data_IF_230014431406
#
_entry.id   IF_230014431406
#
_cell.length_a   1.000
_cell.length_b   1.000
_cell.length_c   1.000
_cell.angle_alpha   90.00
_cell.angle_beta   90.00
_cell.angle_gamma   90.00
#
_symmetry.space_group_name_H-M   'P 1'
#
loop_
_entity.id
_entity.type
_entity.pdbx_description
1 polymer ?
#
# COMPACT_ATOMS: atom_id res chain seq x y z
N UNK A 1 24.07 0.33 5.94
CA UNK A 1 23.12 0.73 5.00
C UNK A 1 22.41 1.89 5.22
N UNK A 2 22.65 2.69 4.17
CA UNK A 2 22.85 4.02 3.96
C UNK A 2 21.70 4.86 4.32
N UNK A 3 21.31 6.19 4.78
CA UNK A 3 20.48 7.05 5.38
C UNK A 3 19.92 7.21 3.06
N UNK A 4 20.99 7.62 2.96
CA UNK A 4 20.60 7.74 1.22
C UNK A 4 19.53 6.80 0.90
N UNK A 5 19.33 5.48 0.97
CA UNK A 5 18.86 4.53 -0.14
C UNK A 5 17.31 4.89 0.58
N UNK A 6 16.97 4.82 1.87
CA UNK A 6 15.92 5.19 2.06
C UNK A 6 15.14 6.54 1.84
N UNK A 7 15.79 7.63 1.52
CA UNK A 7 15.84 9.18 1.09
C UNK A 7 15.28 8.88 -0.62
N UNK A 8 16.30 7.96 -1.14
CA UNK A 8 15.84 7.38 -2.55
C UNK A 8 14.28 7.15 -2.93
N UNK A 9 13.92 6.31 -2.00
CA UNK A 9 13.07 5.21 -1.60
C UNK A 9 11.64 6.50 -1.59
N UNK A 10 11.36 7.01 -0.70
CA UNK A 10 11.06 8.15 -0.12
C UNK A 10 10.93 9.02 -1.40
N UNK A 11 11.80 9.90 -1.93
CA UNK A 11 11.72 10.90 -3.11
C UNK A 11 10.72 10.03 -4.24
N UNK A 12 10.86 8.55 -4.50
CA UNK A 12 10.39 8.23 -5.75
C UNK A 12 8.92 7.75 -5.21
N UNK A 13 8.26 7.68 -4.16
CA UNK A 13 6.77 7.40 -3.74
C UNK A 13 6.69 9.06 -3.58
N UNK A 14 7.16 10.09 -3.18
CA UNK A 14 6.67 11.17 -2.66
C UNK A 14 6.04 11.95 -3.94
N UNK A 15 7.01 11.60 -4.79
CA UNK A 15 6.48 12.06 -6.53
C UNK A 15 5.08 11.18 -7.23
N UNK A 16 5.36 10.19 -6.79
CA UNK A 16 4.11 8.97 -7.20
C UNK A 16 2.70 9.38 -7.06
N UNK A 17 1.97 10.05 -7.88
CA UNK A 17 0.68 10.58 -7.35
C UNK A 17 -0.26 9.45 -7.18
N UNK A 18 -0.17 8.78 -7.93
CA UNK A 18 -1.22 7.39 -7.92
C UNK A 18 -0.82 6.76 -6.29
N UNK A 19 0.63 6.90 -5.83
CA UNK A 19 0.87 6.64 -4.62
C UNK A 19 -0.16 7.20 -3.92
N UNK A 20 0.34 8.66 -3.42
CA UNK A 20 -0.19 10.09 -2.36
C UNK A 20 -1.52 10.09 -2.54
N UNK A 21 -2.09 9.24 -3.65
CA UNK A 21 -3.79 9.46 -3.72
C UNK A 21 -4.04 8.15 -2.73
N UNK A 22 -3.63 7.05 -3.27
CA UNK A 22 -3.93 5.68 -2.24
C UNK A 22 -3.50 5.80 -1.35
N UNK A 23 -2.21 6.15 -0.90
CA UNK A 23 -1.73 6.40 0.64
C UNK A 23 -2.55 7.14 1.98
N UNK A 24 -2.94 8.04 0.88
CA UNK A 24 -4.14 8.80 1.44
C UNK A 24 -5.39 8.92 2.02
N UNK A 25 -5.88 7.57 1.43
CA UNK A 25 -7.29 7.10 1.09
C UNK A 25 -7.39 5.92 1.77
N UNK A 26 -6.46 5.06 1.76
CA UNK A 26 -6.35 3.34 2.41
C UNK A 26 -6.49 3.36 4.42
N UNK A 27 -6.56 2.21 4.44
CA UNK A 27 -6.84 1.95 5.73
C UNK A 27 -5.35 1.99 6.88
N UNK A 28 -4.36 2.19 5.92
CA UNK A 28 -3.05 2.08 6.32
C UNK A 28 -2.37 3.63 6.91
N UNK A 29 -1.89 3.54 8.07
CA UNK A 29 -0.96 4.98 8.55
C UNK A 29 0.44 4.83 8.03
N UNK A 30 0.87 6.20 7.92
CA UNK A 30 2.32 6.36 7.24
C UNK A 30 3.10 5.41 7.72
N UNK A 31 3.31 5.24 9.17
CA UNK A 31 3.56 4.37 9.76
C UNK A 31 3.96 2.86 9.25
N UNK A 32 2.52 2.51 8.84
CA UNK A 32 2.52 0.76 8.82
C UNK A 32 2.91 0.86 7.26
N UNK A 33 2.68 1.92 6.39
CA UNK A 33 3.38 2.09 4.70
C UNK A 33 4.42 1.60 4.81
N UNK A 34 5.38 3.00 5.54
CA UNK A 34 6.69 2.64 5.02
C UNK A 34 7.24 1.61 6.13
N UNK A 35 6.61 0.67 6.74
CA UNK A 35 7.39 -0.94 7.12
C UNK A 35 6.92 -1.89 6.06
N UNK A 36 5.67 -1.98 5.87
CA UNK A 36 5.28 -2.82 4.61
C UNK A 36 7.04 -2.07 3.32
N UNK A 37 6.84 -0.92 2.78
CA UNK A 37 7.49 -0.18 1.93
C UNK A 37 9.11 -0.99 2.02
N UNK A 38 9.88 -0.76 3.30
CA UNK A 38 10.83 -1.27 3.44
C UNK A 38 10.90 -3.13 3.06
N UNK A 39 10.10 -4.09 3.69
CA UNK A 39 10.36 -4.91 3.18
C UNK A 39 9.86 -5.56 2.10
N UNK A 40 9.12 -4.98 1.19
CA UNK A 40 9.25 -4.61 -0.21
C UNK A 40 10.03 -4.61 -1.30
N UNK A 41 10.93 -3.15 -1.10
CA UNK A 41 11.97 -3.28 -1.47
C UNK A 41 13.14 -3.87 -1.29
N UNK A 42 13.32 -4.34 0.08
CA UNK A 42 14.48 -5.49 0.23
C UNK A 42 14.30 -6.68 -0.74
N UNK A 43 13.03 -7.20 -0.89
CA UNK A 43 12.76 -8.26 -1.53
C UNK A 43 12.76 -7.59 -3.14
N UNK A 44 12.63 -6.77 -3.51
CA UNK A 44 12.80 -6.51 -4.94
C UNK A 44 14.10 -6.44 -5.03
N UNK A 45 14.92 -6.30 -4.27
CA UNK A 45 16.64 -6.51 -4.54
C UNK A 45 17.53 -7.45 -4.35
N UNK A 46 16.72 -8.57 -3.80
CA UNK A 46 16.81 -10.09 -3.49
C UNK A 46 17.75 -9.65 -1.86
N UNK A 47 17.41 -8.82 -1.22
CA UNK A 47 18.13 -8.51 -0.32
C UNK A 47 17.29 -9.14 1.64
N UNK A 48 18.20 -10.06 2.06
CA UNK A 48 17.92 -10.47 3.38
C UNK A 48 17.80 -10.02 4.34
N UNK A 49 17.56 -9.18 5.04
CA UNK A 49 17.96 -8.21 6.70
C UNK A 49 17.01 -9.29 8.06
N UNK A 50 17.55 -9.47 8.85
CA UNK A 50 17.83 -9.22 9.90
C UNK A 50 16.64 -8.28 10.62
N UNK A 51 15.17 -8.64 10.98
CA UNK A 51 14.98 -7.73 11.40
C UNK A 51 15.14 -6.25 12.13
N UNK A 52 16.07 -6.61 12.94
CA UNK A 52 16.71 -5.48 14.07
C UNK A 52 17.56 -4.23 12.46
N UNK A 53 17.77 -5.01 11.34
CA UNK A 53 18.78 -4.08 11.01
C UNK A 53 17.40 -2.99 9.81
N UNK A 54 16.45 -3.76 9.30
CA UNK A 54 15.23 -3.60 9.29
C UNK A 54 14.09 -2.41 10.35
N UNK A 55 14.86 -2.68 11.01
CA UNK A 55 14.19 -1.75 12.73
C UNK A 55 14.69 -0.28 12.49
N UNK A 56 16.18 -0.67 12.40
CA UNK A 56 17.09 0.40 12.45
C UNK A 56 16.87 1.75 10.65
N UNK A 57 16.27 0.73 9.78
CA UNK A 57 16.30 1.78 8.49
C UNK A 57 14.73 2.18 8.98
N UNK A 58 14.02 2.19 9.81
CA UNK A 58 12.90 2.66 10.16
C UNK A 58 12.94 3.50 11.11
N UNK A 59 14.43 3.86 12.03
CA UNK A 59 14.68 4.51 12.72
C UNK A 59 13.81 4.08 14.26
N UNK A 60 13.31 2.92 14.36
CA UNK A 60 12.69 2.46 15.56
C UNK A 60 13.59 1.30 16.04
N UNK A 61 12.83 1.05 17.13
CA UNK A 61 13.17 -0.67 18.31
C UNK A 61 12.60 -1.49 17.16
N UNK A 62 13.25 -3.15 17.67
CA UNK A 62 12.77 -4.10 16.58
C UNK A 62 11.25 -4.34 17.57
N UNK A 63 11.24 -3.73 18.82
CA UNK A 63 9.55 -4.43 19.28
C UNK A 63 8.41 -3.61 18.17
N UNK A 64 8.78 -1.90 18.13
CA UNK A 64 8.57 -1.07 17.53
C UNK A 64 7.68 -1.47 15.89
N UNK A 65 8.98 -1.73 15.39
CA UNK A 65 8.67 -2.32 13.86
C UNK A 65 8.15 -3.65 13.70
N UNK A 66 8.21 -4.67 14.76
CA UNK A 66 7.23 -5.74 14.53
C UNK A 66 6.11 -5.50 14.83
N UNK A 67 5.88 -4.83 15.83
CA UNK A 67 4.29 -4.28 15.95
C UNK A 67 3.32 -3.64 15.12
N UNK A 68 3.69 -3.05 14.60
CA UNK A 68 3.62 -1.61 13.36
C UNK A 68 3.72 -2.43 12.28
N UNK A 69 4.31 -3.23 11.52
CA UNK A 69 4.03 -5.13 10.87
C UNK A 69 2.89 -5.34 11.40
N UNK A 70 3.05 -5.97 12.08
CA UNK A 70 1.77 -6.45 12.88
C UNK A 70 -0.15 -5.77 12.66
N UNK A 71 0.33 -4.51 12.82
CA UNK A 71 -1.15 -3.86 12.83
C UNK A 71 -0.87 -3.93 11.34
N UNK A 72 -0.21 -3.26 10.74
CA UNK A 72 -0.41 -3.54 9.20
C UNK A 72 -0.70 -4.51 8.61
N UNK A 73 -0.55 -5.62 8.83
CA UNK A 73 -1.25 -7.36 8.18
C UNK A 73 -2.69 -7.30 8.97
N UNK A 74 -2.90 -7.24 9.84
CA UNK A 74 -4.32 -6.85 10.92
C UNK A 74 -5.19 -5.64 9.65
N UNK A 75 -5.03 -4.33 9.96
CA UNK A 75 -5.53 -3.70 8.73
C UNK A 75 -6.16 -3.89 7.57
N UNK A 76 -4.95 -4.44 6.77
CA UNK A 76 -5.04 -5.30 5.20
C UNK A 76 -6.25 -6.23 5.51
N UNK A 77 -5.89 -7.09 6.11
CA UNK A 77 -6.91 -8.15 6.43
C UNK A 77 -8.30 -7.97 6.41
N UNK A 78 -8.48 -7.30 7.98
CA UNK A 78 -9.94 -6.57 7.93
C UNK A 78 -10.49 -5.81 6.80
N UNK A 79 -9.34 -5.27 6.31
CA UNK A 79 -10.20 -4.34 4.71
C UNK A 79 -10.13 -5.16 3.84
N UNK A 80 -10.32 -6.04 3.64
CA UNK A 80 -10.76 -7.39 2.90
C UNK A 80 -11.88 -8.05 3.14
N UNK A 81 -11.27 -8.92 4.24
CA UNK A 81 -12.79 -9.58 5.17
C UNK A 81 -14.69 -8.41 4.84
N UNK A 82 -14.03 -7.12 5.52
CA UNK A 82 -14.72 -5.95 4.83
C UNK A 82 -15.45 -5.59 3.40
N UNK A 83 -14.45 -5.95 2.58
CA UNK A 83 -14.74 -6.07 0.95
C UNK A 83 -16.16 -7.22 1.17
N UNK A 84 -15.56 -8.42 1.43
CA UNK A 84 -16.18 -10.22 1.18
C UNK A 84 -17.15 -9.56 1.82
N UNK A 85 -17.97 -9.44 3.11
CA UNK A 85 -18.58 -9.37 4.34
C UNK A 85 -20.01 -8.07 2.76
N UNK A 86 -19.33 -7.05 2.76
CA UNK A 86 -20.21 -6.62 1.34
C UNK A 86 -21.06 -6.79 0.59
N UNK A 87 -19.95 -7.42 0.06
CA UNK A 87 -20.40 -9.08 -1.15
C UNK A 87 -21.01 -9.57 -0.38
N UNK A 88 -21.12 -10.04 0.41
CA UNK A 88 -22.21 -11.04 1.06
C UNK A 88 -23.47 -10.92 1.48
N UNK A 89 -23.36 -9.52 1.90
CA UNK A 89 -24.75 -8.57 2.64
C UNK A 89 -25.38 -8.24 1.23
N UNK A 90 -24.69 -8.35 -0.18
CA UNK A 90 -25.31 -7.67 -1.44
C UNK A 90 -25.68 -6.37 -1.37
N UNK A 91 -24.59 -5.27 -0.38
CA UNK A 91 -24.14 -4.17 -0.52
C UNK A 91 -23.13 -3.83 -1.43
N UNK A 92 -22.08 -4.96 -1.99
CA UNK A 92 -21.62 -4.63 -3.29
C UNK A 92 -21.82 -5.32 -4.11
N UNK A 93 -22.14 -5.42 -5.43
CA UNK A 93 -22.19 -6.09 -6.55
C UNK A 93 -21.21 -6.09 -7.66
N UNK A 94 -20.34 -6.99 -7.28
CA UNK A 94 -19.23 -7.25 -8.44
C UNK A 94 -19.06 -6.78 -9.80
N UNK A 95 -20.31 -6.73 -10.56
CA UNK A 95 -20.12 -6.31 -11.78
C UNK A 95 -19.69 -4.45 -11.92
N UNK A 96 -20.47 -3.78 -10.84
CA UNK A 96 -20.26 -2.84 -10.64
C UNK A 96 -18.87 -2.20 -10.31
N UNK A 97 -17.83 -3.03 -10.06
CA UNK A 97 -16.92 -2.59 -9.25
C UNK A 97 -15.95 -3.52 -9.41
N UNK A 98 -15.46 -4.00 -10.72
CA UNK A 98 -14.64 -4.91 -11.28
C UNK A 98 -13.88 -4.55 -11.54
N UNK A 99 -13.91 -3.29 -11.98
CA UNK A 99 -12.83 -2.00 -12.74
C UNK A 99 -11.81 -2.36 -11.39
N UNK A 100 -12.61 -2.29 -10.12
CA UNK A 100 -11.64 -2.07 -9.16
C UNK A 100 -10.37 -3.31 -8.61
N UNK A 101 -10.95 -4.58 -9.23
CA UNK A 101 -9.97 -5.70 -9.33
C UNK A 101 -9.07 -5.66 -10.01
N UNK A 102 -9.82 -5.06 -11.66
CA UNK A 102 -9.10 -5.18 -13.22
C UNK A 102 -7.95 -3.96 -12.70
N UNK A 103 -8.34 -2.78 -12.17
CA UNK A 103 -7.41 -1.56 -12.03
C UNK A 103 -6.21 -2.07 -10.90
N UNK A 104 -6.39 -2.84 -9.71
CA UNK A 104 -5.26 -3.32 -9.21
C UNK A 104 -4.03 -4.42 -9.44
N UNK A 105 -4.73 -5.09 -10.52
CA UNK A 105 -3.85 -5.97 -11.18
C UNK A 105 -3.19 -5.06 -12.62
N UNK A 106 -3.83 -4.17 -13.14
CA UNK A 106 -3.36 -2.93 -13.74
C UNK A 106 -2.19 -2.12 -13.23
N UNK A 107 -2.97 -1.59 -12.11
CA UNK A 107 -1.98 -0.44 -11.32
C UNK A 107 -0.38 -0.95 -11.04
N UNK A 108 -0.48 -2.76 -10.98
CA UNK A 108 1.38 -3.12 -10.86
C UNK A 108 1.81 -2.84 -12.48
N UNK A 109 1.27 -3.52 -13.13
CA UNK A 109 1.78 -2.78 -14.35
C UNK A 109 2.42 -1.53 -15.06
N UNK A 110 2.00 -0.01 -13.99
CA UNK A 110 2.45 1.39 -14.34
C UNK A 110 1.16 2.02 -15.94
N UNK A 111 0.39 1.07 -16.15
CA UNK A 111 -0.23 1.52 -17.47
C UNK A 111 -1.26 2.70 -16.98
N UNK A 112 -0.49 3.97 -18.37
CA UNK A 112 -1.10 5.67 -17.67
C UNK A 112 -2.25 6.00 -17.98
N UNK A 113 -2.96 5.19 -18.99
CA UNK A 113 -4.09 5.75 -19.67
C UNK A 113 -5.38 4.41 -18.49
N UNK A 114 -4.85 3.49 -17.93
CA UNK A 114 -5.85 2.69 -16.67
C UNK A 114 -5.69 3.58 -15.87
N UNK A 115 -4.46 4.16 -15.47
CA UNK A 115 -3.90 5.39 -14.38
C UNK A 115 -5.03 6.47 -14.41
N UNK A 116 -5.04 7.20 -15.73
CA UNK A 116 -6.31 8.51 -15.89
C UNK A 116 -7.44 7.97 -15.70
N UNK A 117 -7.75 6.69 -16.20
CA UNK A 117 -9.17 6.45 -16.21
C UNK A 117 -9.84 5.88 -14.43
N UNK A 118 -8.84 5.39 -13.48
CA UNK A 118 -9.18 5.30 -12.67
C UNK A 118 -9.20 6.66 -11.79
N UNK A 119 -8.49 7.25 -11.71
CA UNK A 119 -7.96 8.78 -11.42
C UNK A 119 -9.72 9.61 -11.45
N UNK A 120 -9.97 9.51 -12.60
CA UNK A 120 -11.60 10.16 -12.78
C UNK A 120 -12.49 10.08 -12.21
N UNK A 121 -12.53 8.40 -12.38
CA UNK A 121 -13.51 7.76 -11.08
C UNK A 121 -13.17 7.93 -9.70
N UNK A 122 -12.63 7.92 -9.54
CA UNK A 122 -12.30 8.26 -7.92
C UNK A 122 -12.47 9.47 -7.45
N UNK A 123 -12.71 10.44 -8.71
CA UNK A 123 -12.98 12.26 -8.26
C UNK A 123 -14.41 12.09 -8.42
N UNK A 124 -14.85 11.10 -8.97
CA UNK A 124 -16.55 11.13 -9.62
C UNK A 124 -17.40 10.05 -8.64
N UNK A 125 -16.65 9.28 -7.90
CA UNK A 125 -17.30 8.80 -6.73
C UNK A 125 -17.38 9.70 -5.35
N UNK A 126 -16.97 10.81 -5.56
CA UNK A 126 -17.61 12.00 -4.28
C UNK A 126 -18.87 12.76 -4.84
N UNK A 127 -19.60 12.39 -5.43
CA UNK A 127 -20.78 13.19 -5.37
C UNK A 127 -22.10 12.47 -5.10
#
# INVERSE_FOLDING_TARGET
>A
MDATLLDEMKQYWENDVIFKLLSERCSLTKKQLETLLIDLFLESKGIKLPVEEKAKLRGVSKGSFLRTKKQAIDNITRSLYTVLLLGYLGLFELPTYSWFLEASETLNGRNPEVIASLLLRLTEAKK
#
